data_IF_871948268533
#
_entry.id   IF_871948268533
#
_cell.length_a   1.000
_cell.length_b   1.000
_cell.length_c   1.000
_cell.angle_alpha   90.00
_cell.angle_beta   90.00
_cell.angle_gamma   90.00
#
_symmetry.space_group_name_H-M   'P 1'
#
loop_
_entity.id
_entity.type
_entity.pdbx_description
1 polymer ?
#
# COMPACT_ATOMS: atom_id res chain seq x y z
N UNK A 1 -0.09 -13.39 4.55
CA UNK A 1 -1.02 -12.76 4.28
C UNK A 1 -0.22 -12.91 3.10
N UNK A 2 -1.06 -13.17 1.83
CA UNK A 2 -0.86 -13.60 0.25
C UNK A 2 -0.36 -12.15 -0.68
N UNK A 3 0.29 -12.48 -1.77
CA UNK A 3 0.48 -10.94 -2.37
C UNK A 3 -0.73 -10.74 -2.92
N UNK A 4 -2.04 -11.38 -2.92
CA UNK A 4 -3.54 -10.75 -3.32
C UNK A 4 -3.46 -10.22 -2.27
N UNK A 5 -3.73 -10.83 -0.92
CA UNK A 5 -4.12 -9.50 0.03
C UNK A 5 -3.15 -8.22 0.65
N UNK A 6 -2.31 -8.25 -0.12
CA UNK A 6 -1.45 -6.79 0.00
C UNK A 6 -1.58 -6.06 -0.77
N UNK A 7 -2.27 -6.66 -2.19
CA UNK A 7 -3.24 -5.59 -3.21
C UNK A 7 -4.21 -5.52 -2.88
N UNK A 8 -4.47 -5.86 -1.67
CA UNK A 8 -6.54 -5.02 -0.87
C UNK A 8 -5.67 -4.39 0.13
N UNK A 9 -4.74 -3.77 0.99
CA UNK A 9 -4.31 -2.88 1.43
C UNK A 9 -4.33 -1.75 0.96
N UNK A 10 -5.45 -0.91 1.77
CA UNK A 10 -5.71 0.90 1.29
C UNK A 10 -5.00 1.44 2.43
N UNK A 11 -4.93 3.23 1.67
CA UNK A 11 -4.11 4.43 2.52
C UNK A 11 -5.19 4.54 3.73
N UNK A 12 -6.58 4.37 3.89
CA UNK A 12 -7.32 4.49 4.59
C UNK A 12 -6.84 3.37 6.70
N UNK A 13 -6.68 2.16 5.48
CA UNK A 13 -6.27 1.29 7.03
C UNK A 13 -4.72 1.52 7.50
N UNK A 14 -3.82 2.02 6.70
CA UNK A 14 -2.54 2.72 7.11
C UNK A 14 -2.75 4.04 7.94
N UNK A 15 -3.94 4.74 7.57
CA UNK A 15 -4.06 5.84 8.53
C UNK A 15 -4.65 5.59 9.67
N UNK A 16 -5.57 4.98 9.34
CA UNK A 16 -5.93 4.23 11.09
C UNK A 16 -5.09 3.72 11.86
N UNK A 17 -4.08 2.72 11.38
CA UNK A 17 -3.21 1.33 12.31
C UNK A 17 -2.22 2.79 12.67
N UNK A 18 -1.78 4.03 12.03
CA UNK A 18 -0.45 5.01 12.30
C UNK A 18 -1.61 6.14 13.03
N UNK A 19 -2.02 6.16 13.06
CA UNK A 19 -3.27 7.56 13.80
C UNK A 19 -2.59 8.82 12.90
N UNK A 20 -2.51 9.07 11.63
CA UNK A 20 -1.67 10.00 10.85
C UNK A 20 -2.52 11.10 10.55
N UNK A 21 -2.00 11.90 11.49
CA UNK A 21 -2.98 13.89 11.14
C UNK A 21 -3.17 13.74 9.53
N UNK A 22 -4.29 14.83 9.30
CA UNK A 22 -4.74 15.02 8.23
C UNK A 22 -3.66 15.37 7.21
N UNK A 23 -2.98 16.30 7.36
CA UNK A 23 -1.44 16.69 6.94
C UNK A 23 -0.75 15.72 6.49
N UNK A 24 -0.51 14.43 6.77
CA UNK A 24 0.14 13.30 6.82
C UNK A 24 -0.20 12.13 6.07
N UNK A 25 -1.16 12.75 5.62
CA UNK A 25 -2.40 11.44 4.66
C UNK A 25 -1.53 11.29 3.70
N UNK A 26 -0.64 12.32 2.93
CA UNK A 26 -0.05 11.64 2.08
C UNK A 26 0.84 10.81 1.80
N UNK A 27 1.16 10.69 3.02
CA UNK A 27 2.39 9.25 3.39
C UNK A 27 2.09 8.22 3.26
N UNK A 28 0.55 7.45 3.51
CA UNK A 28 -0.37 6.89 3.47
C UNK A 28 -0.53 6.51 1.73
N UNK A 29 -1.02 7.37 0.75
CA UNK A 29 -1.54 7.57 -0.10
C UNK A 29 -0.07 6.50 -1.45
N UNK A 30 1.20 7.79 -0.80
CA UNK A 30 2.23 7.07 -0.98
C UNK A 30 2.79 5.82 -0.74
N UNK A 31 2.45 5.30 0.91
CA UNK A 31 2.82 3.93 1.09
C UNK A 31 2.00 2.79 0.35
N UNK A 32 0.51 3.14 0.18
CA UNK A 32 -0.20 2.24 -0.88
C UNK A 32 0.52 2.22 -2.54
N UNK A 33 0.60 2.89 -3.60
CA UNK A 33 0.94 3.40 -4.17
C UNK A 33 2.53 2.12 -4.19
N UNK A 34 3.27 2.77 -3.71
CA UNK A 34 4.61 1.93 -3.37
C UNK A 34 4.63 0.60 -3.22
N UNK A 35 3.57 -0.31 -2.74
CA UNK A 35 3.21 -1.65 -2.57
C UNK A 35 2.35 -1.99 -3.84
N UNK A 36 1.43 -1.36 -4.39
CA UNK A 36 0.83 -1.38 -5.35
C UNK A 36 2.37 -1.54 -6.63
N UNK A 37 2.61 -1.22 -6.61
CA UNK A 37 4.06 -0.75 -7.85
C UNK A 37 4.96 -1.92 -7.51
N UNK A 38 5.79 -2.34 -6.82
CA UNK A 38 5.86 -3.35 -6.03
C UNK A 38 5.44 -4.98 -6.13
N UNK A 39 4.33 -5.17 -6.31
CA UNK A 39 3.60 -6.37 -6.34
C UNK A 39 3.18 -6.36 -7.75
N UNK A 40 2.91 -5.19 -8.68
CA UNK A 40 3.12 -5.46 -10.30
C UNK A 40 4.14 -5.84 -10.86
N UNK A 41 5.21 -5.26 -9.73
CA UNK A 41 6.66 -5.18 -10.72
C UNK A 41 6.88 -6.73 -10.53
N UNK A 42 6.70 -7.14 -9.05
CA UNK A 42 7.21 -8.75 -8.60
C UNK A 42 5.95 -9.67 -10.18
N UNK A 43 5.18 -9.54 -10.17
CA UNK A 43 4.21 -10.27 -10.77
C UNK A 43 4.39 -10.18 -12.47
N UNK A 44 5.14 -9.07 -12.51
CA UNK A 44 5.74 -8.91 -14.00
C UNK A 44 7.09 -9.59 -14.25
N UNK A 45 7.81 -9.99 -13.40
CA UNK A 45 9.09 -10.58 -13.47
C UNK A 45 8.87 -12.01 -13.11
N UNK A 46 7.86 -12.40 -12.77
CA UNK A 46 7.42 -14.12 -12.70
C UNK A 46 7.36 -14.31 -13.55
N UNK A 47 7.42 -14.06 -14.92
CA UNK A 47 6.73 -14.29 -16.31
C UNK A 47 7.51 -15.11 -16.54
#
# INVERSE_FOLDING_TARGET
>A
KSVDDAMAIQNTEIVEELSLPPVKIHCSVLAEDAIKAAISDYKSRKV
#
